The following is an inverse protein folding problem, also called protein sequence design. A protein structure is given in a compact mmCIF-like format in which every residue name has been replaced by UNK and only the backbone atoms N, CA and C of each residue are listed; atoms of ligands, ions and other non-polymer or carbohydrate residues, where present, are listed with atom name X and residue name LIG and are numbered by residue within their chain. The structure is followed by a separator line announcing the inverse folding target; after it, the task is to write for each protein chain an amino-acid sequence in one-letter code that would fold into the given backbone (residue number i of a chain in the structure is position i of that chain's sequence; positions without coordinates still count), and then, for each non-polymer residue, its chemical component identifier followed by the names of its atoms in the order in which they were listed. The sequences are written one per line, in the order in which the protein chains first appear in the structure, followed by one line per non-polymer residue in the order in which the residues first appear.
data_IF_329997753086
#
_entry.id   IF_329997753086
#
_cell.length_a   1.000
_cell.length_b   1.000
_cell.length_c   1.000
_cell.angle_alpha   90.00
_cell.angle_beta   90.00
_cell.angle_gamma   90.00
#
_symmetry.space_group_name_H-M   'P 1'
#
loop_
_entity.id
_entity.type
_entity.pdbx_description
1 polymer ?
#
# COMPACT_ATOMS: atom_id res chain seq x y z
N UNK A 1 17.41 -85.48 -42.64
CA UNK A 1 17.70 -83.81 -43.56
C UNK A 1 17.02 -82.55 -43.16
N UNK A 2 17.91 -81.50 -42.83
CA UNK A 2 17.74 -80.08 -43.41
C UNK A 2 16.16 -79.31 -42.79
N UNK A 3 15.81 -78.87 -42.18
CA UNK A 3 16.42 -76.91 -41.81
C UNK A 3 15.20 -76.59 -42.59
N UNK A 4 14.18 -75.92 -41.87
CA UNK A 4 13.52 -74.26 -42.05
C UNK A 4 12.78 -73.76 -40.43
N UNK A 5 13.23 -72.96 -40.58
CA UNK A 5 12.57 -72.29 -39.37
C UNK A 5 11.20 -71.44 -38.91
N UNK A 6 10.67 -71.00 -38.10
CA UNK A 6 9.32 -70.66 -38.13
C UNK A 6 9.81 -69.43 -37.04
N UNK A 7 9.74 -67.89 -37.53
CA UNK A 7 10.11 -66.75 -36.53
C UNK A 7 8.33 -66.43 -36.23
N UNK A 8 8.04 -66.32 -34.86
CA UNK A 8 7.53 -65.52 -34.32
C UNK A 8 7.72 -64.48 -33.24
N UNK A 9 8.47 -63.96 -32.72
CA UNK A 9 8.84 -62.78 -32.10
C UNK A 9 8.22 -61.35 -32.93
N UNK A 10 6.11 -61.73 -32.78
CA UNK A 10 5.66 -60.86 -32.99
C UNK A 10 6.12 -59.51 -31.96
N UNK A 11 7.04 -58.31 -32.27
CA UNK A 11 7.16 -57.23 -31.95
C UNK A 11 5.60 -56.76 -31.27
N UNK A 12 5.63 -56.87 -30.08
CA UNK A 12 3.90 -55.87 -29.12
C UNK A 12 4.70 -54.80 -29.16
N UNK A 13 3.81 -53.78 -30.04
CA UNK A 13 4.04 -52.49 -30.38
C UNK A 13 3.72 -51.95 -29.44
N UNK A 14 4.24 -50.79 -28.39
CA UNK A 14 3.59 -50.39 -27.36
C UNK A 14 3.25 -49.40 -27.59
N UNK A 15 1.72 -49.68 -28.11
CA UNK A 15 0.52 -48.65 -28.30
C UNK A 15 0.45 -47.50 -27.11
N UNK A 16 0.71 -46.40 -26.83
CA UNK A 16 0.39 -45.59 -25.82
C UNK A 16 -1.01 -45.63 -25.79
N UNK A 17 -1.39 -46.65 -24.33
CA UNK A 17 -2.57 -46.30 -23.96
C UNK A 17 -3.61 -44.86 -23.97
N UNK A 18 -4.44 -44.88 -25.40
CA UNK A 18 -5.10 -43.81 -25.67
C UNK A 18 -5.94 -43.27 -24.46
N UNK A 19 -6.21 -43.89 -23.39
CA UNK A 19 -6.94 -43.31 -21.86
C UNK A 19 -6.25 -42.48 -21.36
N UNK A 20 -4.69 -42.62 -21.44
CA UNK A 20 -3.73 -41.55 -20.69
C UNK A 20 -3.69 -40.24 -21.22
N UNK A 21 -3.47 -40.66 -22.75
CA UNK A 21 -3.14 -39.22 -23.03
C UNK A 21 -4.63 -38.27 -23.51
N UNK A 22 -5.56 -38.80 -23.23
CA UNK A 22 -7.59 -38.18 -22.90
C UNK A 22 -7.50 -37.56 -21.71
N UNK A 23 -6.91 -38.19 -20.79
CA UNK A 23 -6.93 -37.47 -19.77
C UNK A 23 -6.09 -36.32 -19.06
N UNK A 24 -4.88 -36.37 -20.22
CA UNK A 24 -4.04 -35.25 -19.69
C UNK A 24 -4.33 -34.12 -20.69
N UNK A 25 -5.07 -34.62 -21.85
CA UNK A 25 -5.51 -32.84 -22.78
C UNK A 25 -7.10 -32.45 -21.74
N UNK A 26 -7.31 -33.57 -21.22
CA UNK A 26 -8.45 -32.39 -19.87
C UNK A 26 -8.16 -31.89 -19.28
N UNK A 27 -6.67 -32.20 -18.63
CA UNK A 27 -6.12 -31.40 -17.35
C UNK A 27 -5.43 -30.46 -18.33
N UNK A 28 -5.22 -30.53 -19.31
CA UNK A 28 -3.99 -29.35 -19.97
C UNK A 28 -5.29 -28.04 -20.36
N UNK A 29 -6.55 -28.43 -20.82
CA UNK A 29 -7.77 -27.73 -21.40
C UNK A 29 -8.19 -27.45 -20.03
N UNK A 30 -8.42 -28.05 -18.74
CA UNK A 30 -8.81 -27.38 -17.72
C UNK A 30 -7.82 -26.45 -16.93
N UNK A 31 -7.02 -26.75 -17.21
CA UNK A 31 -5.50 -25.44 -16.49
C UNK A 31 -5.26 -24.54 -17.24
N UNK A 32 -5.34 -24.69 -18.87
CA UNK A 32 -5.83 -23.46 -19.62
C UNK A 32 -6.59 -22.32 -19.33
N UNK A 33 -7.80 -23.13 -19.74
CA UNK A 33 -9.33 -22.27 -18.84
C UNK A 33 -9.35 -21.45 -17.89
N UNK A 34 -9.04 -22.30 -16.62
CA UNK A 34 -8.12 -21.48 -15.38
C UNK A 34 -7.37 -20.34 -15.69
N UNK A 35 -6.14 -20.43 -16.25
CA UNK A 35 -5.41 -19.94 -16.87
C UNK A 35 -5.94 -18.61 -17.74
N UNK A 36 -6.87 -19.04 -18.28
CA UNK A 36 -7.30 -17.63 -18.97
C UNK A 36 -8.27 -16.75 -18.41
N UNK A 37 -8.94 -17.47 -17.17
CA UNK A 37 -10.34 -17.30 -16.78
C UNK A 37 -9.43 -16.09 -15.64
N UNK A 38 -8.38 -16.57 -15.27
CA UNK A 38 -7.57 -15.56 -13.89
C UNK A 38 -6.72 -14.28 -14.98
N UNK A 39 -6.29 -14.78 -15.78
CA UNK A 39 -6.19 -13.55 -16.49
C UNK A 39 -7.22 -12.89 -16.81
N UNK A 40 -8.34 -12.78 -17.22
CA UNK A 40 -9.22 -11.83 -17.45
C UNK A 40 -9.68 -11.50 -16.29
N UNK A 41 -9.69 -11.96 -15.31
CA UNK A 41 -10.34 -12.12 -13.80
C UNK A 41 -9.20 -10.56 -13.15
N UNK A 42 -7.71 -10.92 -13.57
CA UNK A 42 -6.61 -9.39 -13.23
C UNK A 42 -6.99 -8.43 -14.25
N UNK A 43 -7.33 -8.58 -15.35
CA UNK A 43 -7.92 -7.88 -16.20
C UNK A 43 -9.30 -6.71 -15.78
N UNK A 44 -9.80 -7.61 -15.49
CA UNK A 44 -11.56 -7.15 -15.44
C UNK A 44 -11.23 -5.73 -14.24
N UNK A 45 -10.58 -6.42 -13.03
CA UNK A 45 -10.30 -6.18 -11.88
C UNK A 45 -9.13 -4.66 -12.18
N UNK A 46 -8.20 -4.98 -12.99
CA UNK A 46 -7.43 -3.80 -13.93
C UNK A 46 -8.11 -2.39 -14.47
N UNK A 47 -9.14 -3.06 -15.28
CA UNK A 47 -10.24 -1.97 -15.96
C UNK A 47 -11.57 -1.38 -14.69
N UNK A 48 -11.58 -2.00 -13.77
CA UNK A 48 -12.69 -2.04 -12.62
C UNK A 48 -11.69 -0.68 -11.63
N UNK A 49 -10.43 -1.02 -11.35
CA UNK A 49 -9.53 0.01 -10.66
C UNK A 49 -10.24 1.96 -10.16
N UNK A 50 -10.66 1.97 -11.52
CA UNK A 50 -11.11 3.64 -11.20
C UNK A 50 -12.44 3.53 -9.92
N UNK A 51 -13.20 2.77 -10.29
CA UNK A 51 -13.82 2.06 -8.80
C UNK A 51 -13.71 1.52 -8.04
N UNK A 52 -12.78 0.47 -7.80
CA UNK A 52 -11.97 -0.02 -7.00
C UNK A 52 -11.30 0.63 -5.81
N UNK A 53 -10.28 1.20 -6.47
CA UNK A 53 -9.56 2.45 -5.54
C UNK A 53 -10.06 2.59 -4.61
N UNK A 54 -11.31 3.68 -4.87
CA UNK A 54 -11.70 4.56 -3.80
C UNK A 54 -12.98 3.39 -2.48
N UNK A 55 -13.10 2.19 -3.21
CA UNK A 55 -13.48 1.39 -2.15
C UNK A 55 -12.72 0.74 -0.97
N UNK A 56 -11.66 -0.19 -1.63
CA UNK A 56 -10.68 -0.47 -0.84
C UNK A 56 -10.24 0.60 -0.15
N UNK A 57 -9.40 1.99 -0.69
CA UNK A 57 -9.27 3.02 0.34
C UNK A 57 -10.28 3.46 1.76
N UNK A 58 -11.78 3.17 1.11
CA UNK A 58 -12.86 3.48 2.16
C UNK A 58 -12.80 2.13 3.24
N UNK A 59 -12.37 0.99 2.83
CA UNK A 59 -12.66 -0.02 3.95
C UNK A 59 -11.66 -0.12 4.25
N UNK A 60 -10.34 0.20 4.13
CA UNK A 60 -9.13 0.41 5.17
C UNK A 60 -9.36 1.38 5.86
N UNK A 61 -9.86 2.65 5.41
CA UNK A 61 -10.29 3.36 6.71
C UNK A 61 -11.53 3.32 7.21
N UNK A 62 -12.67 2.39 7.22
CA UNK A 62 -13.19 2.00 7.40
C UNK A 62 -12.80 1.03 9.16
N UNK A 63 -11.90 -0.15 8.37
CA UNK A 63 -11.29 -0.75 9.33
C UNK A 63 -10.46 -0.29 10.31
N UNK A 64 -9.70 0.63 9.88
CA UNK A 64 -9.41 1.37 11.21
C UNK A 64 -9.91 2.20 12.27
N UNK A 65 -11.14 2.82 11.48
CA UNK A 65 -11.97 3.34 12.21
C UNK A 65 -12.81 2.57 13.41
N UNK A 66 -12.54 1.45 12.90
CA UNK A 66 -13.71 0.17 13.66
C UNK A 66 -13.72 0.04 15.08
N UNK A 67 -12.24 -0.10 15.39
CA UNK A 67 -11.81 -0.38 16.65
C UNK A 67 -12.51 0.72 17.47
N UNK A 68 -12.19 1.96 17.32
CA UNK A 68 -12.77 2.97 17.64
C UNK A 68 -14.10 3.14 18.20
N UNK A 69 -15.27 2.71 16.94
CA UNK A 69 -16.52 2.50 16.66
C UNK A 69 -17.23 1.74 17.88
N UNK A 70 -15.97 0.18 17.97
CA UNK A 70 -16.32 -0.36 19.24
C UNK A 70 -16.37 0.18 20.60
N UNK A 71 -15.56 0.60 20.40
CA UNK A 71 -14.95 1.11 21.90
C UNK A 71 -16.23 2.27 22.26
N UNK A 72 -16.70 2.65 21.33
CA UNK A 72 -17.70 4.15 21.66
C UNK A 72 -18.79 3.42 21.74
N UNK A 73 -18.95 2.28 20.68
CA UNK A 73 -20.83 1.20 21.17
C UNK A 73 -20.78 0.59 22.41
N UNK A 74 -19.62 0.08 23.18
CA UNK A 74 -19.46 -0.28 24.21
C UNK A 74 -19.79 1.07 25.51
N UNK A 75 -19.76 2.46 25.16
CA UNK A 75 -19.99 3.24 26.06
C UNK A 75 -21.12 4.06 25.90
N UNK A 76 -22.50 2.93 25.00
CA UNK A 76 -24.14 3.50 24.76
C UNK A 76 -24.23 4.06 23.55
N UNK A 77 -22.84 4.42 22.61
CA UNK A 77 -23.55 5.21 21.53
C UNK A 77 -23.70 4.41 20.58
N UNK A 78 -24.39 4.62 20.01
CA UNK A 78 -25.23 4.20 18.56
C UNK A 78 -24.14 4.33 17.45
N UNK A 79 -23.93 2.81 16.88
CA UNK A 79 -23.12 2.41 15.53
C UNK A 79 -22.98 3.74 14.54
N UNK A 80 -24.44 3.74 14.51
CA UNK A 80 -24.59 5.45 12.73
C UNK A 80 -23.81 6.78 13.39
N UNK A 81 -24.19 6.85 14.71
CA UNK A 81 -23.82 8.06 15.54
C UNK A 81 -22.50 8.22 15.58
N UNK A 82 -21.54 7.26 15.72
CA UNK A 82 -20.27 6.89 16.11
C UNK A 82 -19.78 7.10 15.09
N UNK A 83 -20.31 6.08 13.98
CA UNK A 83 -19.56 6.10 12.68
C UNK A 83 -19.56 7.83 12.25
N UNK A 84 -20.68 8.30 12.38
CA UNK A 84 -20.82 9.51 11.68
C UNK A 84 -19.30 10.53 11.91
N UNK A 85 -19.44 10.65 13.55
CA UNK A 85 -18.97 11.61 14.06
C UNK A 85 -17.24 11.32 13.72
N UNK A 86 -16.88 10.28 13.68
CA UNK A 86 -15.78 9.33 13.63
C UNK A 86 -15.17 10.00 12.05
N UNK A 87 -15.91 9.67 11.07
CA UNK A 87 -15.68 10.22 9.71
C UNK A 87 -15.70 11.79 9.66
N UNK A 88 -16.50 12.41 10.25
CA UNK A 88 -16.43 14.04 10.16
C UNK A 88 -15.24 14.51 10.71
N UNK A 89 -15.26 13.52 12.26
CA UNK A 89 -13.91 14.21 12.97
C UNK A 89 -12.54 13.75 12.00
N UNK A 90 -12.48 12.76 11.06
CA UNK A 90 -11.59 12.32 9.96
C UNK A 90 -11.18 13.36 9.11
N UNK A 91 -12.33 13.62 8.50
CA UNK A 91 -12.56 14.49 7.32
C UNK A 91 -12.09 16.04 7.92
N UNK A 92 -12.43 16.33 9.21
CA UNK A 92 -11.84 17.58 9.65
C UNK A 92 -10.16 17.10 9.77
N UNK A 93 -9.58 16.24 10.17
CA UNK A 93 -8.23 16.14 10.23
C UNK A 93 -7.80 16.37 8.69
N UNK A 94 -8.24 15.81 8.13
CA UNK A 94 -7.46 15.82 6.91
C UNK A 94 -7.55 17.11 6.15
N UNK A 95 -8.89 18.01 6.25
CA UNK A 95 -9.06 19.04 5.71
C UNK A 95 -7.77 20.20 6.36
N UNK A 96 -7.62 19.76 7.52
CA UNK A 96 -6.67 20.60 8.40
C UNK A 96 -5.34 20.90 7.79
N UNK A 97 -5.01 19.07 7.97
CA UNK A 97 -3.98 18.91 7.86
C UNK A 97 -3.49 19.56 6.20
N UNK A 98 -4.47 19.34 4.96
CA UNK A 98 -4.12 19.86 3.87
C UNK A 98 -4.04 21.42 3.59
N UNK A 99 -5.24 21.69 4.80
CA UNK A 99 -4.82 23.09 4.68
C UNK A 99 -3.25 23.53 5.32
N UNK A 100 -2.83 22.90 6.48
CA UNK A 100 -1.55 23.45 6.82
C UNK A 100 -0.54 23.42 6.36
N UNK A 101 -0.53 22.09 5.47
CA UNK A 101 0.37 21.37 4.15
C UNK A 101 0.24 22.46 2.99
N UNK A 102 -0.67 22.94 2.79
CA UNK A 102 -0.48 23.87 1.61
C UNK A 102 0.56 24.85 1.36
N UNK A 103 0.44 25.57 1.91
CA UNK A 103 1.82 26.69 2.27
C UNK A 103 3.04 25.83 2.43
N UNK A 104 3.32 25.17 3.06
CA UNK A 104 5.03 24.69 3.09
C UNK A 104 5.46 23.74 2.08
N UNK A 105 4.04 23.15 1.64
CA UNK A 105 4.50 22.01 0.11
C UNK A 105 4.86 23.58 -0.90
N UNK A 106 3.72 24.59 -1.22
CA UNK A 106 4.13 25.43 -2.28
C UNK A 106 4.98 26.13 -1.99
N UNK A 107 5.71 26.50 -0.84
CA UNK A 107 7.03 27.08 -0.09
C UNK A 107 8.16 26.32 -0.79
N UNK A 108 7.67 24.91 -0.54
CA UNK A 108 9.04 24.27 -0.62
C UNK A 108 9.61 23.51 -2.36
N UNK A 109 8.29 23.85 -3.51
CA UNK A 109 8.24 23.95 -4.89
C UNK A 109 9.01 25.04 -5.73
N UNK A 110 8.35 26.63 -5.01
CA UNK A 110 9.04 27.55 -4.74
C UNK A 110 10.07 28.17 -4.45
N UNK A 111 11.10 27.69 -3.29
CA UNK A 111 12.07 28.10 -3.00
C UNK A 111 12.87 27.12 -2.62
N UNK A 112 13.54 25.90 -3.94
CA UNK A 112 13.98 24.97 -3.51
C UNK A 112 15.69 25.20 -3.84
N UNK A 113 15.38 26.07 -4.53
CA UNK A 113 17.36 27.21 -4.18
C UNK A 113 18.33 27.48 -3.44
N UNK A 114 16.51 28.30 -2.26
CA UNK A 114 17.45 28.38 -1.33
C UNK A 114 17.25 27.22 0.10
N UNK A 115 16.59 26.36 0.11
CA UNK A 115 16.80 25.37 1.13
C UNK A 115 18.30 24.76 0.91
N UNK A 116 18.61 24.39 -0.03
CA UNK A 116 19.94 24.03 -0.66
C UNK A 116 21.02 24.91 0.29
N UNK A 117 20.86 26.18 -0.07
CA UNK A 117 21.85 26.85 0.81
C UNK A 117 22.02 27.26 1.80
N UNK A 118 20.69 26.84 3.00
CA UNK A 118 20.08 27.05 4.06
C UNK A 118 20.59 25.70 4.62
N UNK A 119 20.45 24.35 3.70
CA UNK A 119 20.82 23.59 4.47
C UNK A 119 22.55 22.95 4.39
N UNK A 120 22.78 23.86 3.68
CA UNK A 120 24.92 23.95 3.26
C UNK A 120 25.45 24.62 4.25
N UNK A 121 24.96 25.82 4.90
CA UNK A 121 25.29 26.56 5.82
C UNK A 121 25.29 25.46 7.25
N UNK A 122 24.02 24.87 7.40
CA UNK A 122 23.93 24.22 9.08
C UNK A 122 24.49 23.19 8.69
N UNK A 123 24.96 21.94 7.69
CA UNK A 123 25.15 20.90 7.13
C UNK A 123 27.26 21.84 7.31
N UNK A 124 27.58 22.95 7.24
CA UNK A 124 28.97 23.24 7.20
C UNK A 124 29.37 23.64 9.31
N UNK A 125 28.23 23.91 9.35
CA UNK A 125 28.73 23.66 11.30
C UNK A 125 28.97 22.69 11.78
N UNK A 126 27.98 21.11 11.13
CA UNK A 126 28.54 19.37 11.06
C UNK A 126 30.07 19.23 10.36
N UNK A 127 30.73 19.92 9.41
CA UNK A 127 31.49 19.67 8.61
C UNK A 127 32.40 20.31 9.35
N UNK A 128 32.91 21.04 10.66
CA UNK A 128 34.06 21.19 11.21
C UNK A 128 34.15 20.03 12.22
N UNK A 129 33.76 19.76 12.68
CA UNK A 129 34.42 18.38 13.84
C UNK A 129 34.62 17.40 12.55
N UNK A 130 33.83 16.66 11.52
CA UNK A 130 34.14 15.97 10.69
C UNK A 130 35.15 16.39 9.55
N UNK A 131 35.86 17.42 9.51
CA UNK A 131 37.10 17.38 9.18
C UNK A 131 38.39 17.41 9.73
N UNK A 132 37.97 17.49 10.87
CA UNK A 132 38.68 17.23 12.09
C UNK A 132 39.28 15.78 12.30
N UNK A 133 37.82 14.64 12.07
CA UNK A 133 38.09 13.07 11.65
C UNK A 133 38.21 13.13 10.63
N UNK A 134 38.71 13.69 9.20
CA UNK A 134 38.77 13.23 8.19
C UNK A 134 40.61 13.75 7.94
N UNK A 135 40.61 14.61 8.95
CA UNK A 135 42.52 15.05 8.95
C UNK A 135 43.02 14.06 9.85
N UNK A 136 41.99 13.25 10.72
CA UNK A 136 43.07 12.06 11.24
C UNK A 136 42.76 11.07 10.18
N UNK A 137 41.84 10.58 9.37
CA UNK A 137 41.99 9.61 8.38
C UNK A 137 42.53 10.14 7.07
N UNK A 138 43.26 11.00 6.70
CA UNK A 138 44.45 11.54 5.86
C UNK A 138 46.01 11.08 6.21
N UNK A 139 46.04 11.50 7.85
CA UNK A 139 47.43 10.63 7.91
C UNK A 139 47.39 9.41 7.65
N UNK A 140 45.93 8.82 7.24
CA UNK A 140 45.84 6.90 7.14
C UNK A 140 46.24 6.71 5.42
N UNK A 141 45.62 7.93 4.91
CA UNK A 141 45.58 7.79 3.08
C UNK A 141 46.69 8.63 2.38
N UNK A 142 47.92 8.47 3.18
CA UNK A 142 49.02 8.32 2.44
C UNK A 142 49.87 7.70 2.48
N UNK A 143 49.19 6.17 2.28
CA UNK A 143 49.12 4.67 2.37
C UNK A 143 48.59 4.57 1.18
N UNK A 144 47.43 4.84 1.08
CA UNK A 144 46.82 3.91 -0.30
C UNK A 144 46.64 5.15 -1.17
N UNK A 145 47.33 6.00 -2.05
CA UNK A 145 47.09 6.67 -3.48
C UNK A 145 46.83 5.13 -4.67
N UNK A 146 45.28 5.38 -4.66
CA UNK A 146 45.45 5.83 -6.58
C UNK A 146 43.70 5.44 -6.67
N UNK A 147 43.80 5.89 -7.63
CA UNK A 147 42.06 6.47 -8.85
C UNK A 147 41.14 6.61 -8.18
N UNK A 148 41.32 8.19 -8.57
CA UNK A 148 39.96 9.15 -9.25
C UNK A 148 39.31 8.22 -10.14
N UNK A 149 37.74 8.42 -10.19
CA UNK A 149 37.56 9.04 -11.25
C UNK A 149 35.97 9.59 -11.10
N UNK A 150 35.24 10.57 -11.63
CA UNK A 150 34.22 11.66 -11.13
C UNK A 150 33.05 11.12 -11.92
N UNK A 151 31.98 10.53 -11.42
CA UNK A 151 30.81 10.00 -12.40
C UNK A 151 29.45 10.52 -11.58
N UNK A 152 29.27 11.93 -11.06
CA UNK A 152 28.11 12.10 -10.30
C UNK A 152 27.10 12.78 -11.60
N UNK A 153 26.55 12.10 -11.97
CA UNK A 153 25.38 12.24 -12.99
C UNK A 153 24.03 13.15 -12.34
N UNK A 154 23.98 14.17 -11.67
CA UNK A 154 23.37 15.35 -11.57
C UNK A 154 21.84 14.75 -13.01
N UNK A 155 21.05 14.32 -12.30
CA UNK A 155 19.76 14.02 -12.73
C UNK A 155 18.94 15.85 -13.06
N UNK A 156 18.89 16.01 -14.21
CA UNK A 156 18.23 17.05 -14.15
C UNK A 156 16.98 17.52 -14.05
N UNK A 157 15.96 18.13 -13.21
CA UNK A 157 15.08 18.86 -13.42
C UNK A 157 14.18 18.66 -14.45
N UNK A 158 12.87 17.67 -13.30
CA UNK A 158 11.49 17.33 -13.86
C UNK A 158 10.75 18.51 -12.92
N UNK A 159 11.38 19.61 -13.34
CA UNK A 159 11.01 20.42 -11.86
C UNK A 159 9.50 21.19 -12.38
N UNK A 160 9.08 21.18 -13.96
CA UNK A 160 8.18 22.30 -13.78
C UNK A 160 6.40 21.62 -14.28
N UNK A 161 6.43 20.10 -14.70
CA UNK A 161 5.25 19.43 -14.54
C UNK A 161 4.43 18.82 -13.63
N UNK A 162 4.80 18.70 -12.18
CA UNK A 162 5.15 17.69 -10.89
C UNK A 162 3.97 19.26 -10.04
N UNK A 163 4.06 20.43 -10.08
CA UNK A 163 3.62 21.19 -9.60
C UNK A 163 2.45 21.48 -9.81
N UNK A 164 2.16 21.51 -11.71
CA UNK A 164 1.02 21.57 -12.22
C UNK A 164 -0.06 20.46 -11.98
N UNK A 165 0.72 18.86 -12.18
CA UNK A 165 0.15 17.74 -12.19
C UNK A 165 -0.16 17.91 -10.59
N UNK A 166 -0.01 17.91 -9.40
CA UNK A 166 -0.23 18.30 -8.03
C UNK A 166 -1.56 19.50 -7.99
N UNK A 167 -0.91 20.35 -8.50
CA UNK A 167 -2.22 21.06 -7.95
C UNK A 167 -3.43 20.60 -9.02
N UNK A 168 -3.31 20.41 -10.13
CA UNK A 168 -4.86 19.40 -10.66
C UNK A 168 -5.26 18.38 -10.23
N UNK A 169 -4.48 17.81 -9.67
CA UNK A 169 -5.06 15.99 -8.74
C UNK A 169 -5.25 16.78 -7.45
N UNK A 170 -5.14 17.88 -7.15
CA UNK A 170 -5.66 17.98 -5.69
C UNK A 170 -7.04 18.52 -5.87
N UNK A 171 -7.28 18.74 -6.61
CA UNK A 171 -8.63 20.06 -6.67
C UNK A 171 -9.88 18.26 -7.44
N UNK A 172 -9.11 17.25 -8.13
CA UNK A 172 -9.90 16.30 -7.74
C UNK A 172 -9.70 15.37 -7.22
N UNK A 173 -8.96 15.50 -6.29
CA UNK A 173 -8.94 14.86 -4.94
C UNK A 173 -9.61 15.14 -4.13
N UNK A 174 -10.43 16.32 -4.38
CA UNK A 174 -11.77 16.20 -3.22
C UNK A 174 -12.74 15.87 -3.70
N UNK A 175 -12.81 15.27 -4.61
CA UNK A 175 -14.04 14.28 -4.85
C UNK A 175 -13.80 13.16 -4.59
N UNK A 176 -12.31 12.47 -4.77
CA UNK A 176 -12.37 11.04 -4.23
C UNK A 176 -11.92 11.00 -3.06
N UNK A 177 -11.45 12.00 -1.85
CA UNK A 177 -11.79 12.01 -0.48
C UNK A 177 -13.77 11.85 -0.21
N UNK A 178 -14.22 12.94 -0.70
CA UNK A 178 -15.31 12.73 -0.84
C UNK A 178 -16.10 11.32 -0.79
N UNK A 179 -15.55 10.55 -2.05
CA UNK A 179 -16.37 8.91 -1.82
C UNK A 179 -15.39 7.99 -1.17
N UNK A 180 -14.58 8.46 -0.72
CA UNK A 180 -13.74 7.51 0.13
C UNK A 180 -14.53 7.71 1.67
N UNK A 181 -14.64 9.02 2.51
CA UNK A 181 -15.65 8.96 2.93
C UNK A 181 -16.85 8.75 3.34
N UNK A 182 -17.71 8.85 2.07
CA UNK A 182 -18.72 8.49 2.14
C UNK A 182 -19.29 6.88 2.10
N UNK A 183 -17.97 6.63 1.61
CA UNK A 183 -18.41 4.98 1.37
C UNK A 183 -17.77 4.57 2.63
N UNK A 184 -17.15 5.08 3.47
CA UNK A 184 -16.34 4.69 5.14
C UNK A 184 -17.36 4.64 5.72
N UNK A 185 -18.14 5.78 5.64
CA UNK A 185 -19.30 5.99 6.35
C UNK A 185 -20.15 5.13 6.30
N UNK A 186 -20.65 4.38 4.92
CA UNK A 186 -21.52 3.79 5.24
C UNK A 186 -21.38 2.61 5.01
N UNK A 187 -20.02 1.67 5.12
CA UNK A 187 -19.74 0.80 5.81
C UNK A 187 -19.66 0.54 7.27
N UNK A 188 -18.86 1.90 7.98
CA UNK A 188 -18.79 1.49 9.52
C UNK A 188 -20.11 1.75 9.63
N UNK A 189 -21.38 2.19 9.46
CA UNK A 189 -22.50 2.34 9.60
C UNK A 189 -23.21 1.06 9.65
N UNK A 190 -23.10 0.44 8.60
CA UNK A 190 -24.16 -0.69 8.30
C UNK A 190 -23.61 -1.95 9.06
N UNK A 191 -22.58 -1.31 9.72
CA UNK A 191 -21.38 -2.69 10.93
C UNK A 191 -21.54 -4.14 10.65
N UNK A 192 -22.48 -4.90 11.21
CA UNK A 192 -22.70 -6.34 11.15
C UNK A 192 -23.22 -6.98 9.82
N UNK A 193 -24.41 -6.38 8.93
CA UNK A 193 -25.23 -6.43 7.82
C UNK A 193 -24.23 -6.82 6.83
N UNK A 194 -22.94 -6.02 6.41
CA UNK A 194 -22.98 -6.24 5.35
C UNK A 194 -22.10 -8.36 5.73
N UNK A 195 -21.44 -8.49 6.49
CA UNK A 195 -21.22 -9.90 6.64
C UNK A 195 -22.30 -10.60 6.46
N UNK A 196 -23.33 -10.40 7.18
CA UNK A 196 -24.76 -11.00 7.60
C UNK A 196 -25.12 -11.56 5.91
N UNK A 197 -25.10 -10.74 5.27
CA UNK A 197 -25.17 -10.84 3.85
C UNK A 197 -24.25 -11.55 2.99
N UNK A 198 -23.29 -11.71 3.27
CA UNK A 198 -22.51 -12.11 2.15
C UNK A 198 -22.36 -13.99 2.85
N UNK A 199 -22.53 -13.83 3.91
CA UNK A 199 -23.18 -15.33 4.58
C UNK A 199 -24.64 -16.00 4.27
N UNK A 200 -25.27 -14.94 4.18
CA UNK A 200 -26.68 -15.68 3.67
C UNK A 200 -26.44 -16.70 2.42
N UNK A 201 -25.88 -16.59 2.03
CA UNK A 201 -25.69 -17.69 0.62
C UNK A 201 -25.31 -18.87 0.84
N UNK A 202 -24.36 -19.11 2.02
CA UNK A 202 -24.26 -20.74 2.39
C UNK A 202 -25.40 -21.44 2.93
N UNK A 203 -25.51 -22.48 2.47
CA UNK A 203 -26.79 -23.79 3.00
C UNK A 203 -26.54 -24.22 4.27
N UNK A 204 -25.75 -24.58 5.13
CA UNK A 204 -25.95 -24.60 6.27
C UNK A 204 -25.17 -23.75 7.52
N UNK A 205 -26.59 -23.91 8.81
CA UNK A 205 -26.01 -22.65 9.67
C UNK A 205 -24.56 -23.50 10.75
N UNK A 206 -24.11 -24.56 10.36
CA UNK A 206 -22.95 -24.75 10.79
C UNK A 206 -21.70 -24.14 10.15
N UNK A 207 -21.81 -24.35 8.33
CA UNK A 207 -20.93 -23.15 7.87
C UNK A 207 -21.36 -22.12 7.88
N UNK A 208 -22.46 -20.79 7.96
CA UNK A 208 -22.24 -19.48 8.31
C UNK A 208 -22.06 -19.19 9.20
N UNK A 209 -21.84 -19.84 10.70
CA UNK A 209 -21.25 -19.56 12.04
C UNK A 209 -19.96 -19.45 11.86
N UNK A 210 -19.39 -20.80 10.91
CA UNK A 210 -17.62 -21.05 10.96
C UNK A 210 -17.58 -19.61 9.83
N UNK A 211 -17.98 -19.23 9.04
CA UNK A 211 -17.41 -18.17 7.84
C UNK A 211 -17.72 -16.88 8.88
N UNK A 212 -19.02 -16.83 9.45
CA UNK A 212 -18.93 -15.33 9.79
C UNK A 212 -17.90 -15.05 11.19
N UNK A 213 -17.25 -16.40 11.59
CA UNK A 213 -16.27 -16.44 12.68
C UNK A 213 -14.70 -15.57 12.51
N UNK A 214 -14.73 -16.65 11.05
CA UNK A 214 -13.14 -16.36 10.31
C UNK A 214 -12.96 -14.83 9.78
N UNK A 215 -14.62 -14.13 9.26
CA UNK A 215 -14.44 -12.91 8.79
C UNK A 215 -14.12 -11.78 9.81
N UNK A 216 -15.30 -12.45 11.06
CA UNK A 216 -15.13 -11.37 12.06
C UNK A 216 -13.31 -11.11 12.75
N UNK A 217 -12.96 -12.49 12.93
CA UNK A 217 -11.55 -12.58 13.57
C UNK A 217 -10.34 -11.38 12.90
N UNK A 218 -10.47 -12.15 11.25
CA UNK A 218 -9.66 -11.68 10.11
C UNK A 218 -10.16 -9.51 10.72
N UNK A 219 -11.28 -9.92 10.22
CA UNK A 219 -11.50 -8.16 10.20
C UNK A 219 -10.88 -7.23 11.50
N UNK A 220 -10.83 -8.53 12.65
CA UNK A 220 -10.41 -7.99 13.86
C UNK A 220 -8.77 -7.32 14.20
N UNK A 221 -8.30 -8.69 14.00
CA UNK A 221 -7.06 -8.42 13.57
C UNK A 221 -5.99 -7.56 12.86
N UNK A 222 -7.07 -7.41 11.17
CA UNK A 222 -6.52 -6.45 10.56
C UNK A 222 -6.58 -4.79 11.37
N UNK A 223 -7.81 -4.86 11.56
CA UNK A 223 -8.51 -3.33 11.92
C UNK A 223 -7.05 -2.77 13.84
N UNK A 224 -6.83 -3.77 14.51
CA UNK A 224 -6.41 -3.54 15.54
C UNK A 224 -4.61 -3.34 14.90
N UNK A 225 -4.13 -4.21 14.11
CA UNK A 225 -3.12 -3.98 13.34
C UNK A 225 -2.90 -2.78 12.60
N UNK A 226 -4.02 -2.03 11.81
CA UNK A 226 -3.62 -0.80 11.03
C UNK A 226 -4.50 0.72 12.26
N UNK A 227 -4.96 0.19 12.90
CA UNK A 227 -4.96 1.10 13.88
C UNK A 227 -3.85 1.67 14.72
N UNK A 228 -3.06 -0.05 14.93
CA UNK A 228 -1.43 0.30 15.66
C UNK A 228 -0.89 1.58 14.65
N UNK A 229 -0.52 0.72 13.44
CA UNK A 229 0.53 1.48 12.58
C UNK A 229 0.03 2.54 12.54
N UNK A 230 -1.07 3.00 12.66
CA UNK A 230 -1.65 5.23 11.96
C UNK A 230 -1.45 5.49 13.44
N UNK A 231 -1.41 5.02 14.62
CA UNK A 231 -1.23 5.49 15.88
C UNK A 231 0.44 5.72 15.94
N UNK A 232 1.53 4.63 15.82
CA UNK A 232 2.74 4.73 15.41
C UNK A 232 2.90 5.89 14.48
N UNK A 233 2.36 5.66 13.42
CA UNK A 233 3.36 6.77 12.06
C UNK A 233 2.61 8.30 12.72
N UNK A 234 1.33 8.43 13.18
CA UNK A 234 0.79 9.88 13.44
C UNK A 234 1.95 10.26 15.18
N UNK A 235 2.16 9.07 15.66
CA UNK A 235 3.05 9.62 16.91
C UNK A 235 4.76 9.81 16.26
N UNK A 236 5.11 9.01 15.42
CA UNK A 236 6.68 9.33 14.95
C UNK A 236 6.51 10.35 13.90
N UNK A 237 5.73 10.66 13.13
CA UNK A 237 5.34 12.42 12.49
C UNK A 237 5.63 13.03 13.62
N UNK A 238 5.12 13.61 14.05
CA UNK A 238 4.81 14.09 15.85
C UNK A 238 6.53 14.28 16.04
N UNK A 239 6.99 13.46 16.35
CA UNK A 239 8.27 13.72 16.79
C UNK A 239 9.30 13.93 16.07
N UNK A 240 9.23 13.61 14.24
CA UNK A 240 10.00 14.45 13.50
C UNK A 240 9.92 15.61 13.37
N UNK A 241 8.49 16.11 13.09
CA UNK A 241 8.03 17.14 13.02
C UNK A 241 8.82 18.57 14.01
N UNK A 242 8.57 17.82 15.59
CA UNK A 242 8.79 18.61 16.29
C UNK A 242 10.53 18.71 16.77
N UNK A 243 10.97 17.77 16.47
CA UNK A 243 12.74 17.44 15.99
C UNK A 243 12.87 18.03 15.25
N UNK A 244 12.50 18.37 13.76
CA UNK A 244 12.87 19.05 12.88
C UNK A 244 12.91 20.74 13.37
N UNK A 245 11.12 21.12 13.99
CA UNK A 245 10.90 22.56 14.53
C UNK A 245 11.74 23.11 15.46
N UNK A 246 12.67 22.26 16.70
CA UNK A 246 13.50 22.75 17.46
C UNK A 246 14.74 23.10 16.23
N UNK A 247 15.68 22.08 15.66
CA UNK A 247 16.95 22.17 14.91
C UNK A 247 16.68 23.92 13.74
N UNK A 248 15.57 24.17 13.73
CA UNK A 248 14.92 25.21 12.61
C UNK A 248 14.76 24.64 11.59
N UNK A 249 14.58 23.39 10.70
CA UNK A 249 14.49 23.35 9.81
C UNK A 249 13.51 23.76 9.11
N UNK A 250 13.42 24.45 8.18
CA UNK A 250 12.30 24.96 7.54
C UNK A 250 11.14 24.10 6.84
N UNK A 251 9.67 24.38 7.15
CA UNK A 251 8.48 23.62 6.78
C UNK A 251 8.79 22.53 7.48
N UNK A 252 9.08 22.08 8.83
CA UNK A 252 8.94 20.69 9.79
C UNK A 252 7.74 19.97 9.56
N UNK A 253 6.70 20.37 9.59
CA UNK A 253 5.38 19.78 9.02
C UNK A 253 5.29 19.17 8.24
N UNK A 254 5.93 19.08 6.82
CA UNK A 254 5.71 18.04 5.48
C UNK A 254 6.60 17.10 5.82
N UNK A 255 7.83 17.03 7.27
CA UNK A 255 8.60 15.72 6.96
C UNK A 255 7.88 14.70 7.69
N UNK A 256 6.65 15.41 8.67
CA UNK A 256 6.39 14.18 10.02
C UNK A 256 4.78 14.15 9.61
#
# INVERSE_FOLDING_TARGET
MKTEPTAWGQDVSDEPDSRVAARADTRLMRSLLIGIFLFMAIYALYFARAFFMPVLLAFLLALTLTPIVRLLRKHGIPEVISATLLVLLSLCVFATAGYLLSGPIIDLVNNTSSIGQKLTERLAQLRQPLEKIMQISHQIEQLTETSQESGIQKVAVAQSGILSAAASNILSAGTGLTIIFVLSLFLLASGTMFYEKIIQSFASLSEKKRALRVVYDVEREISHYLLTVTIINAGLGTVIALGLWTLGVPNPLVWG
#
